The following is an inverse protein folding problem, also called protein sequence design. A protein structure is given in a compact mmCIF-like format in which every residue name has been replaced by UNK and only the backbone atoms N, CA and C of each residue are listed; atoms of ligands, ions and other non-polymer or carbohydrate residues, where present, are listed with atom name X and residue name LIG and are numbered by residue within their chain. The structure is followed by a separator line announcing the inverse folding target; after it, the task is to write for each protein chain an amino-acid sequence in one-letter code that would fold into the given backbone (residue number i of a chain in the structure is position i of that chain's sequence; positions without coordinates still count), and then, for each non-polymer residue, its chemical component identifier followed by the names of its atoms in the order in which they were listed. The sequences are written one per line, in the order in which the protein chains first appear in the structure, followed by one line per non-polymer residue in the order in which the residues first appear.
data_IF_170858914405
#
_entry.id   IF_170858914405
#
_cell.length_a   1.000
_cell.length_b   1.000
_cell.length_c   1.000
_cell.angle_alpha   90.00
_cell.angle_beta   90.00
_cell.angle_gamma   90.00
#
_symmetry.space_group_name_H-M   'P 1'
#
loop_
_entity.id
_entity.type
_entity.pdbx_description
1 polymer ?
#
# COMPACT_ATOMS: atom_id res chain seq x y z
N UNK A 1 1.95 -4.82 14.48
CA UNK A 1 0.41 -3.67 13.92
C UNK A 1 0.50 -3.45 12.16
N UNK A 2 -0.47 -3.06 11.64
CA UNK A 2 -0.95 -3.91 10.44
C UNK A 2 -0.05 -1.86 9.69
N UNK A 3 1.23 -2.00 8.62
CA UNK A 3 1.23 -0.96 7.77
C UNK A 3 0.77 -1.03 6.23
N UNK A 4 -0.16 0.34 6.08
CA UNK A 4 -0.47 0.56 4.78
C UNK A 4 0.96 1.22 3.86
N UNK A 5 1.40 0.96 3.12
CA UNK A 5 2.29 1.58 2.40
C UNK A 5 2.20 1.87 0.98
N UNK A 6 2.30 3.18 0.40
CA UNK A 6 1.93 3.21 -0.65
C UNK A 6 3.54 2.88 -1.28
N UNK A 7 3.07 2.71 -2.77
CA UNK A 7 4.45 2.28 -3.53
C UNK A 7 4.84 3.49 -4.62
N UNK A 8 3.54 4.61 -5.15
CA UNK A 8 4.06 5.49 -5.54
C UNK A 8 3.68 4.89 -7.24
N UNK A 9 3.97 5.51 -8.02
CA UNK A 9 3.83 5.57 -9.66
C UNK A 9 4.50 5.08 -10.46
N UNK A 10 5.77 5.27 -10.51
CA UNK A 10 6.85 4.56 -11.01
C UNK A 10 7.76 3.34 -10.61
N UNK A 11 8.67 3.04 -10.49
CA UNK A 11 9.21 2.08 -10.25
C UNK A 11 9.67 1.51 -8.91
N UNK A 12 9.97 0.85 -8.80
CA UNK A 12 10.54 0.16 -7.23
C UNK A 12 11.05 0.93 -6.40
N UNK A 13 11.60 2.30 -7.15
CA UNK A 13 12.49 3.32 -6.16
C UNK A 13 11.57 4.71 -5.48
N UNK A 14 10.19 4.56 -5.94
CA UNK A 14 9.07 5.45 -5.98
C UNK A 14 8.86 5.37 -4.51
N UNK A 15 9.19 4.05 -3.33
CA UNK A 15 8.68 3.94 -2.27
C UNK A 15 9.59 4.73 -1.60
N UNK A 16 8.75 5.34 -0.39
CA UNK A 16 9.23 6.46 0.38
C UNK A 16 10.30 5.59 0.81
N UNK A 17 11.56 6.36 1.62
CA UNK A 17 12.71 5.64 2.55
C UNK A 17 11.86 4.79 3.80
N UNK A 18 10.91 5.98 4.02
CA UNK A 18 10.31 5.28 5.45
C UNK A 18 9.44 4.18 5.35
N UNK A 19 8.89 3.80 3.92
CA UNK A 19 8.03 2.92 3.45
C UNK A 19 9.00 1.48 3.63
N UNK A 20 10.14 1.79 2.79
CA UNK A 20 11.51 0.59 2.30
C UNK A 20 11.87 0.21 4.13
N UNK A 21 12.39 0.68 5.05
CA UNK A 21 12.40 0.75 5.85
C UNK A 21 11.44 -0.32 7.00
N UNK A 22 10.19 0.21 6.58
CA UNK A 22 9.38 -1.20 7.64
C UNK A 22 8.75 -2.15 6.44
N UNK A 23 9.10 -1.88 4.93
CA UNK A 23 9.42 -3.33 4.29
C UNK A 23 10.16 -4.13 4.43
N UNK A 24 11.45 -3.69 5.01
CA UNK A 24 12.26 -4.78 5.24
C UNK A 24 12.69 -5.31 6.71
N UNK A 25 11.77 -4.88 7.54
CA UNK A 25 11.42 -5.27 8.72
C UNK A 25 10.36 -6.21 9.26
N UNK A 26 9.06 -5.72 8.36
CA UNK A 26 7.77 -6.49 8.44
C UNK A 26 7.96 -8.39 8.46
N UNK A 27 7.23 -8.81 8.84
CA UNK A 27 7.20 -10.62 9.28
C UNK A 27 6.80 -10.81 7.86
N UNK A 28 5.73 -10.11 7.67
CA UNK A 28 4.90 -10.30 6.10
C UNK A 28 4.48 -9.22 5.09
N UNK A 29 4.80 -9.23 4.08
CA UNK A 29 4.45 -8.45 3.22
C UNK A 29 3.45 -8.61 1.85
N UNK A 30 2.39 -8.03 1.67
CA UNK A 30 1.32 -8.22 1.01
C UNK A 30 1.38 -7.50 0.30
N UNK A 31 1.21 -7.78 -1.22
CA UNK A 31 1.36 -7.04 -2.56
C UNK A 31 -0.44 -6.80 -3.05
N UNK A 32 -0.75 -6.15 -2.94
CA UNK A 32 -2.10 -5.58 -3.77
C UNK A 32 -1.66 -5.67 -5.71
N UNK A 33 -2.29 -6.63 -6.11
CA UNK A 33 -2.22 -6.79 -7.47
C UNK A 33 -3.45 -6.67 -8.91
N UNK A 34 -4.61 -6.34 -8.01
CA UNK A 34 -5.54 -5.68 -8.74
C UNK A 34 -6.42 -4.36 -8.75
N UNK A 35 -6.12 -3.68 -8.33
CA UNK A 35 -6.66 -1.98 -7.86
C UNK A 35 -6.06 -1.30 -9.32
N UNK A 36 -4.46 -1.70 -9.44
CA UNK A 36 -3.33 -0.88 -10.46
C UNK A 36 -2.74 -1.43 -11.17
N UNK A 37 -1.89 -0.93 -12.13
CA UNK A 37 -1.39 -1.95 -12.87
C UNK A 37 0.49 -1.77 -12.42
N UNK A 38 0.57 -2.22 -11.85
CA UNK A 38 2.21 -2.53 -11.61
C UNK A 38 3.24 -2.37 -12.57
N UNK A 39 4.11 -1.34 -12.83
CA UNK A 39 4.66 -1.18 -13.54
C UNK A 39 6.17 -1.64 -13.86
N UNK A 40 6.22 -2.53 -12.93
CA UNK A 40 7.24 -3.71 -13.01
C UNK A 40 6.53 -4.46 -12.31
N UNK A 41 7.42 -5.57 -12.75
CA UNK A 41 7.32 -7.26 -12.21
C UNK A 41 7.28 -7.18 -9.82
N UNK A 42 6.75 -8.29 -9.95
CA UNK A 42 6.90 -8.73 -8.39
C UNK A 42 8.63 -9.27 -8.39
N UNK A 43 8.69 -9.70 -9.03
CA UNK A 43 10.65 -10.09 -9.08
C UNK A 43 11.20 -8.99 -8.69
N UNK A 44 11.15 -7.50 -9.30
CA UNK A 44 11.93 -6.75 -9.31
C UNK A 44 11.90 -5.85 -7.68
N UNK A 45 10.72 -5.52 -7.51
CA UNK A 45 9.84 -5.66 -6.27
C UNK A 45 11.38 -6.10 -4.64
N UNK A 46 11.09 -7.83 -5.09
CA UNK A 46 11.61 -8.08 -4.04
C UNK A 46 12.73 -8.62 -4.14
N UNK A 47 13.28 -8.03 -5.18
CA UNK A 47 15.01 -7.74 -5.61
C UNK A 47 15.23 -6.51 -4.83
N UNK A 48 14.69 -5.51 -5.28
CA UNK A 48 14.51 -4.58 -4.54
C UNK A 48 14.88 -4.08 -3.04
N UNK A 49 14.00 -4.79 -2.74
CA UNK A 49 13.44 -4.69 -1.47
C UNK A 49 13.56 -5.91 0.11
N UNK A 50 14.42 -6.61 -0.59
CA UNK A 50 14.96 -7.89 0.37
C UNK A 50 14.27 -8.53 0.50
N UNK A 51 12.88 -8.80 0.09
CA UNK A 51 11.88 -9.27 1.00
C UNK A 51 11.01 -10.64 -0.36
N UNK A 52 10.24 -11.55 0.44
CA UNK A 52 9.19 -12.26 -0.16
C UNK A 52 7.81 -10.94 -0.51
N UNK A 53 7.30 -11.15 -1.41
CA UNK A 53 5.65 -10.60 -1.12
C UNK A 53 4.42 -11.65 -1.57
N UNK A 54 3.52 -11.52 -1.01
CA UNK A 54 2.63 -12.12 -1.06
C UNK A 54 1.80 -11.51 -2.03
N UNK A 55 1.22 -12.16 -2.46
CA UNK A 55 0.06 -11.54 -3.99
C UNK A 55 -0.87 -11.52 -3.09
N UNK A 56 -1.84 -10.12 -2.82
CA UNK A 56 -3.49 -10.45 -2.40
C UNK A 56 -4.15 -9.91 -3.90
N UNK A 57 -4.94 -11.15 -4.06
CA UNK A 57 -5.88 -10.18 -5.46
C UNK A 57 -6.66 -10.14 -4.67
N UNK A 58 -8.05 -9.73 -5.82
CA UNK A 58 -9.53 -9.10 -4.95
C UNK A 58 -9.96 -10.11 -4.01
N UNK A 59 -9.84 -11.42 -3.97
CA UNK A 59 -10.77 -12.16 -3.02
C UNK A 59 -9.94 -12.19 -1.36
N UNK A 60 -8.86 -12.22 -1.77
CA UNK A 60 -7.83 -12.41 -0.66
C UNK A 60 -7.99 -10.74 0.58
N UNK A 61 -7.96 -9.56 -0.55
CA UNK A 61 -8.03 -8.09 -0.03
C UNK A 61 -9.90 -8.04 0.55
N UNK A 62 -10.89 -8.55 -0.41
CA UNK A 62 -12.15 -7.99 0.11
C UNK A 62 -12.99 -9.16 0.94
N UNK A 63 -12.79 -10.37 0.60
CA UNK A 63 -13.11 -11.40 1.19
C UNK A 63 -12.02 -12.16 2.39
N UNK A 64 -11.20 -12.37 2.09
CA UNK A 64 -10.30 -12.96 3.30
C UNK A 64 -9.22 -11.99 3.82
N UNK A 65 -9.56 -10.86 3.79
CA UNK A 65 -8.92 -9.82 4.90
C UNK A 65 -8.47 -10.46 6.39
N UNK A 66 -8.80 -11.33 6.36
CA UNK A 66 -8.74 -12.03 8.33
C UNK A 66 -7.28 -12.29 7.99
N UNK A 67 -6.84 -13.39 6.80
CA UNK A 67 -5.52 -13.81 6.16
C UNK A 67 -4.53 -12.42 6.38
N UNK A 68 -4.44 -11.24 5.88
CA UNK A 68 -3.84 -9.77 6.04
C UNK A 68 -3.72 -9.81 7.60
N UNK A 69 -4.91 -9.69 8.33
CA UNK A 69 -4.62 -9.16 10.08
C UNK A 69 -4.64 -10.12 10.48
N UNK A 70 -4.43 -11.36 10.39
CA UNK A 70 -4.00 -12.36 11.02
C UNK A 70 -2.57 -12.13 11.47
N UNK A 71 -2.27 -12.02 13.09
CA UNK A 71 -1.06 -11.83 13.56
C UNK A 71 -0.92 -10.54 13.82
N UNK A 72 -1.31 -9.56 13.11
CA UNK A 72 -0.66 -8.05 13.09
C UNK A 72 -1.45 -6.91 14.37
N UNK A 73 -1.38 -8.18 15.05
CA UNK A 73 -1.66 -7.49 16.83
C UNK A 73 0.05 -7.95 17.35
N UNK A 74 0.12 -8.83 17.22
CA UNK A 74 1.55 -9.52 17.37
C UNK A 74 2.94 -9.64 17.41
N UNK A 75 2.59 -9.45 15.25
CA UNK A 75 3.84 -9.14 14.45
C UNK A 75 3.17 -7.63 13.46
N UNK A 76 4.42 -7.58 12.56
CA UNK A 76 4.60 -6.44 11.78
C UNK A 76 3.93 -6.86 10.66
N UNK A 77 2.78 -6.58 9.93
CA UNK A 77 2.42 -6.84 8.89
C UNK A 77 2.10 -5.34 7.78
N UNK A 78 3.13 -5.79 6.74
CA UNK A 78 3.08 -4.32 5.71
C UNK A 78 1.95 -5.08 4.21
N UNK A 79 1.00 -4.31 3.95
CA UNK A 79 0.49 -3.96 2.65
C UNK A 79 0.66 -2.76 1.97
N UNK A 80 1.03 -3.54 0.74
CA UNK A 80 1.95 -2.05 -0.11
C UNK A 80 0.33 -2.29 -0.95
N UNK A 81 0.46 -0.88 -1.89
CA UNK A 81 -0.47 -0.48 -2.52
C UNK A 81 0.18 0.06 -3.73
N UNK A 82 -0.24 0.25 -4.78
CA UNK A 82 0.26 1.19 -5.88
C UNK A 82 -0.65 2.60 -5.77
N UNK A 83 0.44 3.50 -5.65
CA UNK A 83 0.05 4.71 -5.50
C UNK A 83 0.18 5.11 -4.30
N UNK A 84 -0.98 6.02 -3.89
CA UNK A 84 -1.04 6.38 -2.10
C UNK A 84 -2.13 5.08 -1.74
N UNK A 85 -2.05 4.61 -0.64
CA UNK A 85 -3.12 4.05 0.22
C UNK A 85 -4.79 4.76 -0.01
N UNK A 86 -4.72 5.41 0.26
CA UNK A 86 -6.11 5.65 0.08
C UNK A 86 -6.71 7.13 -1.25
N UNK A 87 -5.80 6.26 -2.53
CA UNK A 87 -6.40 6.47 -3.66
C UNK A 87 -7.39 6.26 -4.04
N UNK A 88 -7.65 4.86 -3.73
CA UNK A 88 -8.90 3.81 -3.80
C UNK A 88 -9.58 3.84 -2.58
N UNK A 89 -10.88 2.99 -2.48
CA UNK A 89 -11.83 2.98 -1.36
C UNK A 89 -11.77 1.84 -0.40
N UNK A 90 -11.34 0.69 -1.37
CA UNK A 90 -11.01 -0.93 -0.88
C UNK A 90 -9.71 -0.78 0.39
N UNK A 91 -8.87 -0.17 0.67
CA UNK A 91 -8.16 -0.06 1.43
C UNK A 91 -8.24 0.60 3.04
N UNK A 92 -10.10 1.60 2.90
CA UNK A 92 -10.32 1.95 3.88
C UNK A 92 -10.97 1.10 4.65
N UNK A 93 -11.56 -0.28 3.89
CA UNK A 93 -11.90 -1.44 4.25
C UNK A 93 -11.77 -2.12 5.17
N UNK A 94 -9.89 -2.80 4.92
CA UNK A 94 -8.72 -3.34 5.55
C UNK A 94 -9.03 -2.65 6.82
N UNK A 95 -8.52 -1.24 6.69
CA UNK A 95 -8.34 -0.45 8.08
C UNK A 95 -9.47 -0.58 9.17
N UNK A 96 -10.80 -0.26 8.59
CA UNK A 96 -12.24 -0.67 9.44
C UNK A 96 -12.31 -1.76 10.55
N UNK A 97 -11.68 -3.07 9.49
CA UNK A 97 -11.67 -4.13 10.02
C UNK A 97 -10.56 -4.34 11.02
N UNK A 98 -9.11 -3.60 10.65
CA UNK A 98 -8.18 -3.48 11.81
C UNK A 98 -8.82 -2.85 13.36
N UNK A 99 -9.26 -1.80 12.90
CA UNK A 99 -10.11 -1.41 13.81
C UNK A 99 -10.88 -1.75 15.04
N UNK A 100 -11.52 -2.15 14.32
CA UNK A 100 -12.72 -3.47 14.65
C UNK A 100 -12.22 -4.74 15.55
N UNK A 101 -11.23 -5.01 15.33
CA UNK A 101 -10.46 -5.95 15.84
C UNK A 101 -9.15 -5.57 16.91
N UNK A 102 -8.96 -4.28 17.10
CA UNK A 102 -8.46 -3.99 17.76
C UNK A 102 -6.43 -3.92 17.32
N UNK A 103 -6.37 -3.95 16.42
CA UNK A 103 -5.44 -4.26 15.66
C UNK A 103 -4.48 -2.85 15.82
N UNK A 104 -3.81 -2.35 15.40
CA UNK A 104 -3.06 -1.16 15.35
C UNK A 104 -2.28 -0.78 14.09
N UNK A 105 -2.94 0.41 13.58
CA UNK A 105 -2.56 0.18 11.97
C UNK A 105 -1.68 1.71 11.63
N UNK A 106 -1.04 1.76 10.36
CA UNK A 106 -0.09 2.89 10.02
C UNK A 106 0.26 3.03 9.10
N UNK A 107 -0.46 4.17 8.15
CA UNK A 107 0.02 4.80 7.12
C UNK A 107 0.68 5.37 6.67
N UNK A 108 1.63 4.97 5.55
CA UNK A 108 2.45 5.18 4.98
C UNK A 108 2.25 6.05 3.53
N UNK A 109 2.09 7.01 3.50
CA UNK A 109 1.46 7.92 2.08
C UNK A 109 2.78 7.87 1.26
N UNK A 110 1.83 8.33 -0.12
CA UNK A 110 3.10 8.70 -1.55
C UNK A 110 2.30 9.20 -2.66
N UNK A 111 3.64 9.38 -3.48
CA UNK A 111 2.36 9.87 -4.70
C UNK A 111 1.04 9.56 -5.45
N UNK A 112 -0.05 9.94 -5.87
CA UNK A 112 -1.02 9.44 -6.12
C UNK A 112 -1.50 9.78 -7.59
N UNK A 113 -1.91 9.14 -8.49
CA UNK A 113 -2.48 9.45 -10.16
C UNK A 113 -3.89 10.91 -9.53
N UNK A 114 -4.13 11.05 -8.42
CA UNK A 114 -4.99 12.21 -8.17
C UNK A 114 -4.46 13.30 -8.02
N UNK A 115 -2.71 13.28 -8.16
CA UNK A 115 -2.30 14.50 -7.77
C UNK A 115 -0.93 14.69 -8.81
N UNK A 116 -0.68 13.27 -9.52
CA UNK A 116 0.38 13.65 -10.87
C UNK A 116 -0.91 13.84 -11.88
N UNK A 117 -1.90 14.02 -12.25
CA UNK A 117 -2.25 14.96 -13.10
C UNK A 117 -1.61 16.29 -13.05
N UNK A 118 -1.62 17.10 -12.49
CA UNK A 118 -0.78 18.03 -12.06
C UNK A 118 -0.21 18.16 -13.57
N UNK A 119 0.51 17.30 -13.84
CA UNK A 119 1.51 17.04 -15.12
C UNK A 119 1.62 17.56 -17.02
N UNK A 120 -0.06 17.52 -16.74
CA UNK A 120 -1.35 18.26 -17.83
C UNK A 120 -1.05 19.65 -17.55
N UNK A 121 -0.42 20.52 -16.61
CA UNK A 121 -0.63 22.19 -16.15
C UNK A 121 -2.11 22.39 -16.17
N UNK A 122 -2.27 21.42 -15.92
CA UNK A 122 -4.14 22.19 -14.88
C UNK A 122 -3.90 22.32 -13.58
N UNK A 123 -4.62 23.12 -13.07
CA UNK A 123 -4.77 23.56 -11.78
C UNK A 123 -5.66 22.49 -11.25
N UNK A 124 -4.83 21.65 -10.18
CA UNK A 124 -5.78 20.94 -9.46
C UNK A 124 -6.64 21.27 -8.11
N UNK A 125 -6.30 22.88 -8.20
CA UNK A 125 -7.24 23.00 -6.51
C UNK A 125 -7.53 24.49 -7.42
N UNK A 126 -9.17 24.71 -6.61
CA UNK A 126 -9.48 25.93 -7.25
C UNK A 126 -8.85 26.60 -6.12
N UNK A 127 -8.03 28.37 -6.79
CA UNK A 127 -7.67 29.32 -6.28
C UNK A 127 -8.90 30.18 -5.71
N UNK A 128 -8.96 30.44 -4.28
CA UNK A 128 -10.06 31.27 -3.47
C UNK A 128 -9.50 32.79 -4.43
N UNK A 129 -9.65 33.70 -5.27
CA UNK A 129 -9.30 35.02 -4.99
C UNK A 129 -10.11 35.27 -3.79
#
# INVERSE_FOLDING_TARGET
MLYMIGLGLGDAKDITVKGLEVVRRCSRVYLEAYTSVLTVGKEVLEEFYGRKLILADREEVEQEANNILKDADISDVAFLVVGDPFGATTHSDLILRATKLGIPYRVIHNASIMNAVGCCGLQVILQKN
#
